data_IF_838889808259
#
_entry.id   IF_838889808259
#
_cell.length_a   1.000
_cell.length_b   1.000
_cell.length_c   1.000
_cell.angle_alpha   90.00
_cell.angle_beta   90.00
_cell.angle_gamma   90.00
#
_symmetry.space_group_name_H-M   'P 1'
#
loop_
_entity.id
_entity.type
_entity.pdbx_description
1 polymer ?
#
# COMPACT_ATOMS: atom_id res chain seq x y z
N UNK A 1 6.69 -18.42 28.21
CA UNK A 1 6.14 -17.58 27.96
C UNK A 1 6.19 -16.15 27.38
N UNK A 2 6.90 -16.26 26.03
CA UNK A 2 7.61 -15.47 25.70
C UNK A 2 6.06 -14.53 25.00
N UNK A 3 5.57 -13.30 25.19
CA UNK A 3 5.11 -12.67 24.89
C UNK A 3 5.63 -11.90 23.32
N UNK A 4 5.38 -12.70 21.92
CA UNK A 4 6.38 -12.45 20.97
C UNK A 4 5.40 -10.86 20.55
N UNK A 5 5.75 -10.06 21.46
CA UNK A 5 5.27 -8.83 20.78
C UNK A 5 5.71 -8.05 19.48
N UNK A 6 5.34 -8.75 18.34
CA UNK A 6 5.07 -8.44 17.23
C UNK A 6 5.29 -7.08 16.99
N UNK A 7 6.53 -6.26 16.69
CA UNK A 7 7.14 -5.13 16.26
C UNK A 7 5.93 -3.99 15.38
N UNK A 8 5.33 -3.16 16.13
CA UNK A 8 4.54 -2.41 15.16
C UNK A 8 4.29 -2.38 14.06
N UNK A 9 3.47 -3.84 13.05
CA UNK A 9 3.65 -3.91 12.26
C UNK A 9 3.30 -3.16 10.72
N UNK A 10 4.06 -2.33 10.42
CA UNK A 10 3.78 -1.08 9.39
C UNK A 10 2.70 -2.04 8.52
N UNK A 11 1.76 -1.27 8.35
CA UNK A 11 0.89 -1.33 7.48
C UNK A 11 1.12 -0.41 6.24
N UNK A 12 1.71 -1.61 4.93
CA UNK A 12 2.11 -1.00 3.93
C UNK A 12 0.66 -0.71 2.77
N UNK A 13 0.35 0.17 2.50
CA UNK A 13 -0.68 0.56 1.09
C UNK A 13 0.10 0.79 -0.20
N UNK A 14 -0.45 -0.17 -1.06
CA UNK A 14 0.21 0.23 -2.35
C UNK A 14 -1.10 0.81 -3.01
N UNK A 15 -1.06 1.60 -3.84
CA UNK A 15 -1.97 2.69 -4.43
C UNK A 15 -1.74 2.13 -6.18
N UNK A 16 -2.54 1.77 -6.74
CA UNK A 16 -2.88 1.05 -7.93
C UNK A 16 -4.36 1.44 -8.90
N UNK A 17 -4.25 2.02 -10.23
CA UNK A 17 -5.72 1.69 -10.57
C UNK A 17 -5.65 0.95 -11.85
N UNK A 18 -5.20 1.03 -12.66
CA UNK A 18 -5.40 -0.11 -13.89
C UNK A 18 -4.93 -0.57 -14.68
N UNK A 19 -3.33 -0.37 -14.43
CA UNK A 19 -2.21 -1.91 -15.07
C UNK A 19 -2.32 -3.49 -14.00
N UNK A 20 -1.95 -4.12 -14.88
CA UNK A 20 -2.07 -5.52 -13.55
C UNK A 20 -0.67 -4.68 -12.49
N UNK A 21 -0.76 -5.85 -11.56
CA UNK A 21 -0.12 -5.71 -10.61
C UNK A 21 1.48 -6.98 -10.96
N UNK A 22 2.48 -6.90 -12.02
CA UNK A 22 3.58 -7.17 -12.00
C UNK A 22 4.66 -7.55 -10.39
N UNK A 23 4.38 -6.92 -9.90
CA UNK A 23 4.99 -6.70 -8.82
C UNK A 23 4.69 -8.00 -7.39
N UNK A 24 5.20 -8.97 -7.03
CA UNK A 24 5.05 -9.92 -6.19
C UNK A 24 5.36 -9.71 -4.37
N UNK A 25 4.24 -8.40 -3.69
CA UNK A 25 4.08 -7.88 -2.78
C UNK A 25 4.69 -8.93 -1.55
N UNK A 26 4.26 -10.36 -1.56
CA UNK A 26 4.66 -10.63 -0.52
C UNK A 26 6.04 -11.26 -0.24
N UNK A 27 7.24 -10.94 -1.37
CA UNK A 27 8.26 -10.81 -1.66
C UNK A 27 9.06 -9.46 -1.12
N UNK A 28 8.57 -8.66 -1.91
CA UNK A 28 8.62 -7.03 -1.28
C UNK A 28 8.48 -6.75 -0.02
N UNK A 29 7.71 -7.42 0.89
CA UNK A 29 6.70 -6.86 2.29
C UNK A 29 6.91 -8.15 2.85
N UNK A 30 7.68 -9.03 3.08
CA UNK A 30 7.39 -10.45 3.61
C UNK A 30 7.22 -10.26 5.12
N UNK A 31 7.54 -9.28 5.94
CA UNK A 31 7.40 -8.90 6.97
C UNK A 31 6.30 -7.64 7.46
N UNK A 32 5.53 -6.85 6.68
CA UNK A 32 4.51 -6.19 6.26
C UNK A 32 2.91 -6.45 6.35
N UNK A 33 2.54 -5.69 6.84
CA UNK A 33 0.80 -5.76 6.52
C UNK A 33 0.85 -5.60 4.92
N UNK A 34 0.19 -5.82 4.14
CA UNK A 34 0.33 -5.23 2.54
C UNK A 34 -1.47 -5.07 2.26
N UNK A 35 -1.96 -4.14 1.91
CA UNK A 35 -3.34 -3.58 1.05
C UNK A 35 -2.74 -2.84 -0.14
N UNK A 36 -3.65 -3.52 -0.67
CA UNK A 36 -3.68 -2.83 -2.43
C UNK A 36 -5.16 -1.61 -2.34
N UNK A 37 -4.81 -0.39 -2.76
CA UNK A 37 -5.96 0.90 -2.39
C UNK A 37 -6.08 0.75 -4.10
N UNK A 38 -7.14 0.54 -4.57
CA UNK A 38 -7.13 0.75 -5.82
C UNK A 38 -9.11 1.33 -6.00
N UNK A 39 -8.95 2.28 -7.32
CA UNK A 39 -10.34 2.93 -7.73
C UNK A 39 -10.93 2.52 -8.58
N UNK A 40 -10.17 1.15 -8.96
CA UNK A 40 -10.46 0.22 -10.43
C UNK A 40 -11.11 -1.07 -10.22
N UNK A 41 -11.47 -1.81 -10.98
CA UNK A 41 -11.31 -3.37 -10.83
C UNK A 41 -10.23 -4.33 -9.95
N UNK A 42 -10.93 -5.27 -8.93
CA UNK A 42 -10.02 -5.99 -8.32
C UNK A 42 -8.53 -6.31 -9.20
N UNK A 43 -7.52 -6.06 -8.54
CA UNK A 43 -6.52 -6.61 -9.18
C UNK A 43 -6.26 -7.84 -9.79
N UNK A 44 -5.44 -7.38 -10.94
CA UNK A 44 -5.45 -8.81 -11.59
C UNK A 44 -4.14 -9.16 -10.95
N UNK A 45 -3.90 -10.46 -9.96
CA UNK A 45 -2.34 -11.20 -9.93
C UNK A 45 -2.27 -11.90 -10.53
N UNK A 46 -0.98 -12.44 -11.01
CA UNK A 46 -0.49 -13.07 -12.08
C UNK A 46 -0.83 -14.62 -11.11
N UNK A 47 -1.18 -15.58 -12.31
CA UNK A 47 -1.02 -17.53 -11.64
C UNK A 47 -0.73 -17.69 -10.40
N UNK A 48 0.74 -17.19 -10.45
CA UNK A 48 1.04 -17.38 -9.53
C UNK A 48 1.76 -16.87 -8.16
N UNK A 49 0.90 -16.04 -7.86
CA UNK A 49 0.91 -14.87 -6.81
C UNK A 49 -0.45 -14.95 -5.68
N UNK A 50 -0.17 -14.87 -5.00
CA UNK A 50 -0.88 -14.79 -3.51
C UNK A 50 -1.83 -13.37 -4.02
N UNK A 51 -2.89 -13.10 -3.74
CA UNK A 51 -3.94 -12.19 -4.18
C UNK A 51 -3.89 -11.44 -2.48
N UNK A 52 -3.45 -10.19 -3.13
CA UNK A 52 -3.08 -9.39 -2.05
C UNK A 52 -4.91 -9.13 -1.52
N UNK A 53 -4.41 -8.58 -0.03
CA UNK A 53 -5.75 -7.74 0.32
C UNK A 53 -5.97 -6.36 -0.18
N UNK A 54 -6.84 -6.99 -1.00
CA UNK A 54 -8.16 -5.88 -1.80
C UNK A 54 -9.25 -4.49 -1.14
N UNK A 55 -8.88 -3.35 -1.16
CA UNK A 55 -9.42 -2.43 -1.23
C UNK A 55 -9.83 -1.26 -2.16
N UNK A 56 -11.16 -1.60 -2.66
CA UNK A 56 -11.60 -0.96 -4.20
C UNK A 56 -12.33 0.30 -3.04
N UNK A 57 -12.15 1.69 -3.68
CA UNK A 57 -12.73 2.97 -2.99
C UNK A 57 -12.24 3.74 -4.36
N UNK A 58 -13.39 4.96 -4.63
CA UNK A 58 -12.59 5.85 -5.38
C UNK A 58 -11.78 6.88 -4.98
N UNK A 59 -11.08 7.59 -5.68
CA UNK A 59 -9.50 7.82 -5.17
C UNK A 59 -10.06 9.14 -4.23
N UNK A 60 -11.03 10.26 -4.31
CA UNK A 60 -11.75 11.19 -3.55
C UNK A 60 -11.50 10.77 -1.55
N UNK A 61 -12.03 9.03 -1.72
CA UNK A 61 -12.15 8.54 -0.41
C UNK A 61 -10.56 8.19 0.57
N UNK A 62 -9.67 8.04 -0.61
CA UNK A 62 -8.03 7.45 -0.18
C UNK A 62 -7.62 7.79 0.69
N UNK A 63 -7.57 9.47 1.31
CA UNK A 63 -6.92 10.12 1.97
C UNK A 63 -7.79 9.96 3.28
N UNK A 64 -8.75 9.86 3.78
CA UNK A 64 -9.85 9.38 5.10
C UNK A 64 -9.52 8.12 5.30
N UNK A 65 -9.77 7.17 4.23
CA UNK A 65 -8.72 5.54 4.79
C UNK A 65 -7.36 5.63 5.05
N UNK A 66 -6.47 6.07 4.05
CA UNK A 66 -5.43 6.16 4.81
C UNK A 66 -5.45 7.03 6.32
N UNK A 67 -6.12 8.22 6.74
CA UNK A 67 -6.01 8.42 7.91
C UNK A 67 -6.38 7.81 9.05
N UNK A 68 -7.42 6.71 8.21
CA UNK A 68 -8.06 6.11 9.74
C UNK A 68 -6.94 4.97 9.68
N UNK A 69 -6.36 4.35 8.80
CA UNK A 69 -5.23 2.82 9.23
C UNK A 69 -3.77 4.19 9.97
N UNK A 70 -3.68 4.67 9.53
CA UNK A 70 -2.53 5.96 10.31
C UNK A 70 -2.85 6.13 11.74
N UNK A 71 -4.44 5.84 12.49
CA UNK A 71 -4.62 6.37 13.41
C UNK A 71 -4.41 4.69 14.38
N UNK A 72 -4.72 3.62 13.68
CA UNK A 72 -4.09 2.35 14.12
C UNK A 72 -3.01 1.73 14.29
N UNK A 73 -1.85 2.84 13.42
CA UNK A 73 -0.10 2.19 13.70
C UNK A 73 0.09 2.64 12.56
N UNK A 74 1.67 2.43 12.43
CA UNK A 74 2.93 3.40 11.31
C UNK A 74 1.95 2.93 9.75
N UNK A 75 1.95 3.32 8.92
CA UNK A 75 1.30 3.38 7.79
C UNK A 75 2.56 3.87 6.69
N UNK A 76 2.70 2.78 5.53
CA UNK A 76 3.82 3.00 4.81
C UNK A 76 2.65 3.33 3.40
N UNK A 77 2.79 4.39 2.66
CA UNK A 77 2.14 4.36 1.12
C UNK A 77 3.39 4.40 -0.07
N UNK A 78 2.81 3.03 -0.85
CA UNK A 78 3.89 3.25 -1.75
C UNK A 78 2.88 3.00 -2.76
N UNK A 79 3.87 2.75 -4.44
CA UNK A 79 3.34 2.48 -5.32
C UNK A 79 3.95 2.26 -6.71
N UNK A 80 3.44 1.46 -7.75
CA UNK A 80 4.17 0.71 -8.84
C UNK A 80 3.50 1.14 -9.92
N UNK A 81 2.24 1.63 -9.49
CA UNK A 81 1.67 2.73 -11.00
C UNK A 81 2.09 3.60 -11.29
N UNK A 82 2.72 4.14 -12.10
CA UNK A 82 2.82 5.40 -12.67
C UNK A 82 1.98 6.59 -12.90
N UNK A 83 0.75 6.16 -13.43
CA UNK A 83 -0.44 6.81 -13.03
C UNK A 83 -0.80 7.37 -11.22
N UNK A 84 -0.25 6.60 -10.54
CA UNK A 84 -0.57 6.45 -8.87
C UNK A 84 0.81 7.77 -8.52
N UNK A 85 1.42 7.95 -9.41
CA UNK A 85 2.87 8.32 -8.69
C UNK A 85 2.44 10.06 -7.97
N UNK A 86 2.01 10.74 -8.54
CA UNK A 86 1.23 12.14 -8.53
C UNK A 86 0.47 11.53 -6.82
N UNK A 87 -0.67 11.18 -6.99
CA UNK A 87 -1.62 10.86 -6.12
C UNK A 87 -0.53 9.88 -4.90
N UNK A 88 0.18 8.96 -5.08
CA UNK A 88 0.81 8.68 -3.94
C UNK A 88 1.69 10.37 -2.84
N UNK A 89 2.65 10.71 -3.84
CA UNK A 89 3.07 11.47 -3.37
C UNK A 89 2.41 12.74 -2.41
N UNK A 90 1.39 13.22 -2.82
CA UNK A 90 0.29 14.28 -2.08
C UNK A 90 -0.47 13.57 -0.62
N UNK A 91 -0.65 11.91 -1.56
CA UNK A 91 -1.08 11.78 0.14
C UNK A 91 0.26 11.68 1.26
N UNK A 92 1.24 10.92 0.75
CA UNK A 92 2.58 10.64 1.42
C UNK A 92 2.67 12.35 2.25
N UNK A 93 2.66 13.38 1.65
CA UNK A 93 2.79 14.80 2.38
C UNK A 93 1.80 14.86 3.28
N UNK A 94 0.22 14.98 3.20
CA UNK A 94 -0.82 15.07 3.90
C UNK A 94 -0.83 13.83 4.97
N UNK A 95 -0.32 12.79 4.92
CA UNK A 95 -0.34 12.31 6.07
C UNK A 95 1.18 12.58 6.85
N UNK A 96 2.38 13.12 6.43
CA UNK A 96 3.30 13.71 6.84
C UNK A 96 4.50 12.79 7.05
N UNK A 97 4.21 11.58 5.96
CA UNK A 97 5.67 10.50 5.73
C UNK A 97 6.18 11.57 4.35
N UNK A 98 7.34 11.64 4.66
CA UNK A 98 8.50 11.39 4.13
C UNK A 98 8.58 11.62 2.10
N UNK A 99 9.27 11.60 1.64
CA UNK A 99 9.29 11.58 0.24
C UNK A 99 9.60 9.99 -0.01
N UNK A 100 9.04 9.42 -1.27
CA UNK A 100 8.99 8.00 -1.39
C UNK A 100 10.32 7.85 -0.99
N UNK A 101 10.60 6.87 -0.62
CA UNK A 101 11.83 5.65 -0.62
C UNK A 101 12.26 5.45 -2.15
N UNK A 102 13.21 6.36 -2.10
CA UNK A 102 14.02 6.43 -3.50
C UNK A 102 14.05 4.77 -3.87
N UNK A 103 13.23 3.87 -5.00
CA UNK A 103 13.59 2.73 -5.46
C UNK A 103 15.43 3.00 -5.58
N UNK A 104 15.61 1.92 -4.73
CA UNK A 104 16.90 1.91 -5.36
C UNK A 104 17.46 0.75 -6.39
N UNK A 105 17.99 1.88 -7.34
CA UNK A 105 18.43 1.38 -8.53
C UNK A 105 18.95 0.19 -8.58
#
# INVERSE_FOLDING_TARGET
MSTNESPEQTHVVVLHSSRPLDTDLARTYPEHRVTVLTDGPPVVVGEDLSPPDTVSMPRSEWHDQLARWARGGPVEVVTFDEDCVQTCDELRAALGLGPRPSEKV
#
